data_IF_519305102421
#
_entry.id   IF_519305102421
#
_cell.length_a   1.000
_cell.length_b   1.000
_cell.length_c   1.000
_cell.angle_alpha   90.00
_cell.angle_beta   90.00
_cell.angle_gamma   90.00
#
_symmetry.space_group_name_H-M   'P 1'
#
loop_
_entity.id
_entity.type
_entity.pdbx_description
1 polymer ?
#
# COMPACT_ATOMS: atom_id res chain seq x y z
N UNK A 1 0.24 -30.06 6.84
CA UNK A 1 -0.08 -28.92 8.07
C UNK A 1 -1.34 -27.94 7.72
N UNK A 2 -2.62 -28.08 7.93
CA UNK A 2 -3.57 -27.40 7.95
C UNK A 2 -2.82 -25.90 8.31
N UNK A 3 -3.42 -24.72 7.36
CA UNK A 3 -3.18 -23.44 8.15
C UNK A 3 -4.39 -23.15 8.55
N UNK A 4 -3.99 -22.95 10.22
CA UNK A 4 -5.18 -22.66 11.34
C UNK A 4 -5.62 -21.27 10.63
N UNK A 5 -7.00 -21.16 10.83
CA UNK A 5 -7.66 -20.13 10.38
C UNK A 5 -7.13 -18.16 11.35
N UNK A 6 -5.88 -17.98 11.50
CA UNK A 6 -5.87 -16.79 11.90
C UNK A 6 -6.58 -16.08 11.32
N UNK A 7 -7.51 -15.83 12.52
CA UNK A 7 -8.71 -14.23 12.04
C UNK A 7 -7.87 -13.30 12.07
N UNK A 8 -6.83 -12.64 10.94
CA UNK A 8 -5.71 -11.88 10.96
C UNK A 8 -6.97 -10.33 10.37
N UNK A 9 -8.04 -10.59 10.05
CA UNK A 9 -8.57 -9.25 9.31
C UNK A 9 -9.28 -8.50 10.91
N UNK A 10 -8.99 -8.98 12.17
CA UNK A 10 -9.83 -8.31 13.01
C UNK A 10 -9.18 -7.95 14.65
N UNK A 11 -7.67 -7.38 14.17
CA UNK A 11 -6.80 -6.69 15.19
C UNK A 11 -7.65 -5.26 15.22
N UNK A 12 -7.79 -4.84 16.39
CA UNK A 12 -8.04 -3.65 16.32
C UNK A 12 -6.75 -2.97 16.60
N UNK A 13 -6.72 -1.43 16.57
CA UNK A 13 -5.31 -0.64 16.34
C UNK A 13 -4.86 -0.49 17.84
N UNK A 14 -5.41 -1.06 19.02
CA UNK A 14 -4.91 -1.35 20.23
C UNK A 14 -3.81 -2.89 20.02
N UNK A 15 -4.51 -3.96 19.50
CA UNK A 15 -3.96 -5.32 19.76
C UNK A 15 -3.21 -5.21 18.61
N UNK A 16 -3.10 -4.67 17.50
CA UNK A 16 -1.57 -4.27 17.01
C UNK A 16 -0.74 -4.17 16.79
N UNK A 17 -0.78 -2.78 18.27
CA UNK A 17 0.49 -2.09 18.57
C UNK A 17 0.54 -2.43 19.99
N UNK A 18 -0.26 -3.21 20.36
CA UNK A 18 0.34 -4.37 21.50
C UNK A 18 1.65 -5.36 21.26
N UNK A 19 0.88 -6.55 20.29
CA UNK A 19 1.54 -6.99 19.17
C UNK A 19 2.78 -6.61 18.74
N UNK A 20 2.85 -5.57 18.18
CA UNK A 20 4.17 -5.25 17.67
C UNK A 20 5.03 -4.90 18.63
N UNK A 21 5.03 -4.24 19.60
CA UNK A 21 5.33 -3.70 20.73
C UNK A 21 6.27 -5.02 21.39
N UNK A 22 5.48 -6.05 21.57
CA UNK A 22 5.82 -7.21 22.01
C UNK A 22 6.87 -7.70 21.10
N UNK A 23 6.84 -7.80 19.64
CA UNK A 23 7.60 -7.97 18.76
C UNK A 23 8.57 -7.40 18.63
N UNK A 24 8.86 -6.45 18.98
CA UNK A 24 10.24 -5.22 19.29
C UNK A 24 10.49 -5.68 20.85
N UNK A 25 10.28 -6.54 21.65
CA UNK A 25 10.70 -6.88 22.65
C UNK A 25 11.20 -8.35 22.61
N UNK A 26 11.35 -8.47 21.51
CA UNK A 26 11.82 -10.13 21.47
C UNK A 26 10.70 -11.13 21.10
N UNK A 27 9.43 -10.90 21.25
CA UNK A 27 8.80 -12.06 21.60
C UNK A 27 8.59 -13.23 20.36
N UNK A 28 9.07 -14.05 20.02
CA UNK A 28 8.81 -14.89 18.72
C UNK A 28 7.34 -14.91 18.31
N UNK A 29 6.72 -15.30 19.35
CA UNK A 29 5.23 -15.83 19.04
C UNK A 29 4.39 -14.40 17.97
N UNK A 30 4.92 -13.34 18.93
CA UNK A 30 3.98 -11.75 18.55
C UNK A 30 4.93 -11.56 16.93
N UNK A 31 6.21 -11.33 16.72
CA UNK A 31 6.50 -11.42 15.66
C UNK A 31 6.10 -12.43 13.94
N UNK A 32 5.86 -13.56 15.02
CA UNK A 32 4.77 -14.69 13.88
C UNK A 32 3.41 -14.15 13.53
N UNK A 33 2.85 -13.99 14.84
CA UNK A 33 1.71 -13.77 14.32
C UNK A 33 1.37 -12.27 13.42
N UNK A 34 2.37 -11.10 13.62
CA UNK A 34 2.46 -9.46 13.04
C UNK A 34 2.81 -10.22 11.61
N UNK A 35 3.92 -11.01 11.46
CA UNK A 35 4.43 -11.83 10.20
C UNK A 35 3.00 -12.37 9.33
N UNK A 36 2.45 -12.70 9.71
CA UNK A 36 1.00 -13.45 8.99
C UNK A 36 0.08 -12.03 8.94
N UNK A 37 -0.04 -11.36 9.72
CA UNK A 37 -1.12 -9.96 9.67
C UNK A 37 -0.42 -9.59 8.22
N UNK A 38 1.21 -8.77 8.24
CA UNK A 38 1.60 -8.25 7.32
C UNK A 38 1.39 -9.28 5.71
N UNK A 39 1.55 -10.47 6.11
CA UNK A 39 1.52 -11.33 4.30
C UNK A 39 0.18 -11.16 4.57
N UNK A 40 -0.88 -11.18 4.91
CA UNK A 40 -2.69 -11.15 4.81
C UNK A 40 -2.35 -9.70 4.08
N UNK A 41 -2.75 -8.92 4.97
CA UNK A 41 -2.82 -7.60 4.37
C UNK A 41 -2.17 -7.11 3.18
N UNK A 42 -0.64 -7.94 2.70
CA UNK A 42 -0.31 -7.35 1.26
C UNK A 42 -0.79 -8.50 0.40
N UNK A 43 -1.26 -9.65 0.61
CA UNK A 43 -1.80 -10.34 -0.44
C UNK A 43 -3.15 -9.49 -0.72
N UNK A 44 -4.06 -9.55 0.11
CA UNK A 44 -5.44 -8.93 -0.03
C UNK A 44 -5.75 -7.79 -0.71
N UNK A 45 -4.24 -6.52 -0.41
CA UNK A 45 -4.23 -5.62 -1.71
C UNK A 45 -3.68 -5.88 -2.81
N UNK A 46 -2.86 -6.62 -2.96
CA UNK A 46 -2.57 -7.37 -4.48
C UNK A 46 -3.30 -8.23 -5.14
N UNK A 47 -4.05 -8.65 -4.16
CA UNK A 47 -5.11 -9.82 -4.98
C UNK A 47 -6.18 -8.80 -5.48
N UNK A 48 -6.38 -7.76 -4.41
CA UNK A 48 -7.66 -6.88 -5.18
C UNK A 48 -6.89 -5.87 -6.47
N UNK A 49 -5.67 -5.39 -6.60
CA UNK A 49 -5.12 -4.72 -7.60
C UNK A 49 -5.30 -5.94 -9.08
N UNK A 50 -5.53 -7.65 -8.65
CA UNK A 50 -4.85 -8.39 -9.69
C UNK A 50 -6.55 -8.23 -10.25
N UNK A 51 -7.70 -8.42 -9.44
CA UNK A 51 -8.94 -8.47 -9.82
C UNK A 51 -9.70 -7.03 -10.40
N UNK A 52 -8.96 -6.20 -10.59
CA UNK A 52 -9.05 -4.91 -11.22
C UNK A 52 -8.10 -4.51 -12.95
N UNK A 53 -7.61 -6.14 -12.94
CA UNK A 53 -6.74 -6.04 -13.98
C UNK A 53 -5.79 -5.40 -14.03
N UNK A 54 -4.85 -4.48 -12.58
CA UNK A 54 -3.81 -3.48 -12.91
C UNK A 54 -2.68 -4.77 -12.94
N UNK A 55 -2.91 -5.70 -11.77
CA UNK A 55 -1.65 -7.10 -12.17
C UNK A 55 -2.32 -8.06 -13.39
N UNK A 56 -2.15 -8.64 -13.82
CA UNK A 56 -2.52 -9.79 -15.14
C UNK A 56 -1.96 -11.21 -14.16
N UNK A 57 -1.03 -11.22 -13.76
CA UNK A 57 -0.35 -12.65 -13.31
C UNK A 57 -0.87 -12.57 -11.97
N UNK A 58 -1.45 -14.14 -11.49
CA UNK A 58 -1.45 -13.96 -10.29
C UNK A 58 -0.14 -14.12 -9.52
N UNK A 59 0.91 -15.09 -9.85
CA UNK A 59 2.31 -15.17 -9.03
C UNK A 59 2.75 -13.81 -9.31
N UNK A 60 2.43 -13.14 -9.43
CA UNK A 60 3.35 -11.30 -9.12
C UNK A 60 2.02 -10.88 -8.02
N UNK A 61 1.31 -11.17 -7.94
CA UNK A 61 0.51 -10.84 -6.56
C UNK A 61 1.45 -11.59 -5.63
N UNK A 62 1.39 -12.61 -5.44
CA UNK A 62 2.56 -13.53 -4.68
C UNK A 62 3.57 -12.95 -4.45
N UNK A 63 4.79 -12.50 -5.28
CA UNK A 63 5.86 -11.97 -5.79
C UNK A 63 5.91 -10.83 -4.79
N UNK A 64 5.35 -10.00 -4.60
CA UNK A 64 4.68 -8.87 -4.39
C UNK A 64 4.19 -8.66 -3.21
N UNK A 65 3.59 -9.80 -2.34
CA UNK A 65 3.48 -9.87 -1.32
C UNK A 65 4.58 -10.50 -0.61
N UNK A 66 5.43 -11.34 -0.67
CA UNK A 66 6.58 -11.62 -0.38
C UNK A 66 7.67 -10.83 -0.33
N UNK A 67 7.70 -9.34 -1.09
CA UNK A 67 8.62 -8.39 -1.58
C UNK A 67 8.66 -7.86 -0.08
N UNK A 68 7.37 -7.39 0.68
CA UNK A 68 6.59 -6.96 0.89
C UNK A 68 6.62 -7.57 2.44
N UNK A 69 6.92 -8.75 2.73
CA UNK A 69 6.97 -9.19 4.12
C UNK A 69 8.63 -9.74 4.36
N UNK A 70 9.32 -9.71 3.12
CA UNK A 70 10.66 -9.75 3.31
C UNK A 70 11.48 -8.45 3.90
N UNK A 71 10.70 -7.29 3.17
CA UNK A 71 11.08 -5.37 3.28
C UNK A 71 10.81 -5.55 5.43
N UNK A 72 9.53 -6.24 5.68
CA UNK A 72 9.33 -6.10 7.12
C UNK A 72 10.16 -6.54 7.97
N UNK A 73 10.37 -7.92 7.43
CA UNK A 73 11.35 -9.11 8.49
C UNK A 73 12.21 -8.15 8.54
N UNK A 74 13.02 -7.52 7.48
CA UNK A 74 14.44 -6.90 7.36
C UNK A 74 14.53 -5.65 8.62
N UNK A 75 13.42 -5.25 8.35
CA UNK A 75 13.40 -3.42 9.19
C UNK A 75 12.04 -3.33 9.99
N UNK A 76 11.84 -4.21 10.50
CA UNK A 76 10.64 -4.15 11.57
C UNK A 76 10.79 -3.62 12.81
N UNK A 77 12.17 -3.50 13.64
CA UNK A 77 12.63 -3.08 14.33
C UNK A 77 13.23 -1.10 14.16
N UNK A 78 12.92 -0.91 12.85
CA UNK A 78 13.41 0.68 12.25
C UNK A 78 11.73 1.10 12.54
N UNK A 79 10.82 0.57 12.46
CA UNK A 79 9.37 1.19 12.17
C UNK A 79 8.87 1.39 13.56
N UNK A 80 9.08 3.17 13.21
CA UNK A 80 7.48 3.43 14.48
C UNK A 80 6.21 3.06 14.73
N UNK A 81 5.94 3.17 13.13
CA UNK A 81 4.11 3.02 12.97
C UNK A 81 4.03 1.99 12.15
N UNK A 82 3.35 0.68 12.62
CA UNK A 82 3.51 -0.18 11.56
C UNK A 82 2.65 0.49 10.17
N UNK A 83 1.11 0.61 10.46
CA UNK A 83 -0.13 0.89 9.88
C UNK A 83 0.57 1.75 9.12
N UNK A 84 1.16 2.83 8.84
CA UNK A 84 1.81 3.91 8.13
C UNK A 84 2.79 3.35 7.43
N UNK A 85 4.05 2.85 8.02
CA UNK A 85 5.32 2.05 7.03
C UNK A 85 4.25 1.18 5.96
N UNK A 86 3.30 0.16 6.64
CA UNK A 86 2.71 -0.79 5.63
C UNK A 86 1.96 -0.43 4.21
N UNK A 87 1.13 0.64 4.59
CA UNK A 87 0.62 1.47 3.47
C UNK A 87 1.96 2.10 2.48
N UNK A 88 2.55 2.60 2.89
CA UNK A 88 3.88 2.98 2.12
C UNK A 88 4.37 2.03 1.13
N UNK A 89 4.56 0.71 1.98
CA UNK A 89 5.50 -0.30 1.28
C UNK A 89 4.83 -0.41 0.44
N UNK A 90 3.10 -1.16 0.66
CA UNK A 90 2.03 -1.66 -0.29
C UNK A 90 2.11 -0.69 -1.69
N UNK A 91 1.75 0.63 -1.29
CA UNK A 91 1.71 1.61 -2.77
C UNK A 91 3.35 1.46 -3.45
N UNK A 92 4.25 1.64 -2.58
CA UNK A 92 5.35 1.90 -3.46
C UNK A 92 5.86 0.16 -4.16
N UNK A 93 6.13 -0.77 -3.13
CA UNK A 93 6.10 -2.08 -4.33
C UNK A 93 5.36 -2.31 -5.44
N UNK A 94 3.55 -1.57 -5.35
CA UNK A 94 3.00 -1.64 -6.31
C UNK A 94 3.02 -0.50 -7.92
N UNK A 95 3.47 0.42 -7.11
CA UNK A 95 3.97 1.63 -8.19
C UNK A 95 5.23 1.02 -8.85
N UNK A 96 6.30 0.62 -7.96
CA UNK A 96 7.25 0.36 -9.18
C UNK A 96 7.46 -1.30 -9.90
N UNK A 97 6.83 -1.98 -9.60
CA UNK A 97 6.74 -2.87 -10.40
C UNK A 97 5.15 -2.96 -11.35
N UNK A 98 4.31 -1.80 -11.61
CA UNK A 98 3.60 -1.18 -12.40
C UNK A 98 4.42 -0.45 -13.17
N UNK A 99 5.25 0.06 -13.45
CA UNK A 99 6.29 1.10 -14.26
C UNK A 99 7.24 0.01 -14.62
N UNK A 100 7.50 -0.93 -14.30
CA UNK A 100 8.95 -2.20 -14.05
C UNK A 100 7.54 -2.54 -15.39
N UNK A 101 6.52 -3.32 -15.27
CA UNK A 101 5.83 -4.26 -16.05
C UNK A 101 5.00 -3.68 -17.11
N UNK A 102 4.80 -1.76 -17.16
CA UNK A 102 4.31 -0.96 -18.61
C UNK A 102 5.80 -1.19 -19.72
N UNK A 103 6.78 -0.46 -18.82
CA UNK A 103 7.72 -0.40 -19.53
C UNK A 103 8.60 -2.01 -20.48
N UNK A 104 8.29 -3.05 -19.50
CA UNK A 104 8.60 -4.85 -20.48
C UNK A 104 7.54 -4.51 -21.59
N UNK A 105 5.87 -4.29 -21.50
CA UNK A 105 5.11 -4.02 -22.55
C UNK A 105 5.49 -3.40 -23.53
N UNK A 106 6.01 -2.24 -23.43
CA UNK A 106 6.66 -1.17 -24.45
C UNK A 106 7.53 -1.94 -25.21
N UNK A 107 8.65 -2.31 -24.20
CA UNK A 107 9.49 -3.20 -24.90
C UNK A 107 9.23 -4.51 -26.02
N UNK A 108 7.92 -5.28 -25.52
CA UNK A 108 7.83 -6.11 -26.18
C UNK A 108 6.60 -5.45 -27.68
N UNK A 109 6.50 -4.16 -27.48
CA UNK A 109 5.90 -3.78 -28.99
C UNK A 109 7.03 -2.74 -29.93
N UNK A 110 7.93 -2.50 -29.05
CA UNK A 110 8.87 -1.84 -29.43
C UNK A 110 10.69 -2.28 -29.92
N UNK A 111 10.35 -3.70 -30.09
CA UNK A 111 11.86 -4.32 -30.69
C UNK A 111 12.45 -3.89 -31.18
N UNK A 112 12.70 -2.84 -31.97
CA UNK A 112 13.05 -1.80 -32.78
C UNK A 112 13.76 -0.80 -32.09
N UNK A 113 13.79 -0.11 -31.10
CA UNK A 113 14.67 0.75 -30.62
C UNK A 113 15.53 0.60 -28.63
N UNK A 114 16.47 0.67 -28.80
CA UNK A 114 17.02 0.57 -27.58
C UNK A 114 16.89 1.50 -26.74
N UNK A 115 16.56 1.52 -24.82
CA UNK A 115 16.94 2.16 -24.23
C UNK A 115 17.20 1.56 -22.12
N UNK A 116 18.02 1.68 -21.95
CA UNK A 116 19.14 0.78 -20.80
C UNK A 116 17.76 1.64 -19.66
N UNK A 117 17.33 0.62 -18.82
CA UNK A 117 16.55 0.66 -17.58
C UNK A 117 17.67 0.97 -16.35
N UNK A 118 17.49 2.17 -15.98
CA UNK A 118 18.07 2.96 -15.11
C UNK A 118 17.62 2.37 -13.81
N UNK A 119 18.34 2.04 -13.07
CA UNK A 119 17.98 1.72 -11.19
C UNK A 119 17.41 2.25 -10.59
N UNK A 120 16.90 2.08 -9.81
CA UNK A 120 15.72 2.71 -8.72
C UNK A 120 16.29 3.27 -7.35
N UNK A 121 16.40 4.92 -8.28
CA UNK A 121 17.81 5.88 -7.41
C UNK A 121 17.25 6.38 -5.88
N UNK A 122 17.70 6.08 -5.08
CA UNK A 122 17.76 7.01 -3.22
C UNK A 122 16.88 8.01 -3.59
N UNK A 123 16.81 8.64 -4.58
CA UNK A 123 15.62 9.90 -4.44
C UNK A 123 14.50 9.44 -4.88
N UNK A 124 14.09 8.13 -4.63
CA UNK A 124 12.27 7.60 -4.95
C UNK A 124 11.91 7.63 -3.43
N UNK A 125 12.81 7.46 -2.46
CA UNK A 125 12.56 7.16 -1.37
C UNK A 125 12.34 8.47 -0.45
N UNK A 126 13.27 9.50 -0.63
CA UNK A 126 12.80 10.84 -0.33
C UNK A 126 11.30 11.26 -0.63
N UNK A 127 11.20 11.06 -1.78
CA UNK A 127 9.88 11.60 -2.33
C UNK A 127 8.93 11.07 -2.00
N UNK A 128 8.86 9.64 -1.46
CA UNK A 128 8.03 9.24 -0.41
C UNK A 128 7.50 9.84 0.84
N UNK A 129 8.37 10.12 1.66
CA UNK A 129 8.54 10.81 3.05
C UNK A 129 7.98 12.11 2.41
N UNK A 130 8.17 13.00 1.49
CA UNK A 130 7.56 14.60 1.62
C UNK A 130 5.81 13.83 0.50
N UNK A 131 5.47 13.20 0.03
CA UNK A 131 4.51 12.70 -0.04
C UNK A 131 3.43 12.42 1.38
N UNK A 132 4.21 11.67 2.09
CA UNK A 132 3.40 11.42 3.18
C UNK A 132 3.29 12.63 4.40
N UNK A 133 4.59 13.15 4.17
CA UNK A 133 4.69 14.66 5.09
C UNK A 133 3.32 15.60 4.22
N UNK A 134 2.87 15.78 3.75
CA UNK A 134 2.24 16.53 2.74
C UNK A 134 0.87 16.05 3.14
N UNK A 135 0.27 14.68 3.00
CA UNK A 135 -0.60 13.68 3.68
C UNK A 135 -1.21 14.44 4.45
N UNK A 136 -0.55 14.17 5.74
CA UNK A 136 -0.32 14.75 7.69
C UNK A 136 -1.20 16.20 7.38
N UNK A 137 -0.70 16.88 6.32
CA UNK A 137 -1.50 18.26 6.34
C UNK A 137 -2.46 18.50 5.70
N UNK A 138 -2.85 17.22 5.30
CA UNK A 138 -4.40 17.41 4.45
C UNK A 138 -5.53 17.43 6.07
N UNK A 139 -6.82 18.31 5.76
CA UNK A 139 -7.33 17.80 6.55
C UNK A 139 -8.06 16.35 6.91
N UNK A 140 -8.93 16.17 7.74
CA UNK A 140 -9.19 14.49 8.13
C UNK A 140 -10.26 13.51 6.87
N UNK A 141 -10.96 14.80 6.61
CA UNK A 141 -12.09 14.22 5.33
C UNK A 141 -11.06 13.80 4.21
N UNK A 142 -10.09 14.99 3.75
CA UNK A 142 -9.51 14.85 2.74
C UNK A 142 -8.64 13.63 2.80
N UNK A 143 -7.50 12.98 3.84
CA UNK A 143 -7.20 11.68 4.53
C UNK A 143 -7.76 10.89 4.19
N UNK A 144 -9.43 11.04 4.79
CA UNK A 144 -10.22 9.59 4.72
C UNK A 144 -10.63 9.90 3.49
N UNK A 145 -11.05 10.11 2.31
CA UNK A 145 -11.02 9.98 0.81
C UNK A 145 -10.08 9.19 0.54
N UNK A 146 -8.97 10.18 0.64
CA UNK A 146 -7.70 9.43 0.07
C UNK A 146 -7.72 7.77 0.09
N UNK A 147 -7.41 7.28 1.71
CA UNK A 147 -7.43 6.14 2.51
C UNK A 147 -8.80 5.31 1.55
N UNK A 148 -10.19 6.14 1.61
CA UNK A 148 -10.80 5.21 1.14
C UNK A 148 -10.99 4.72 -0.49
N UNK A 149 -10.56 5.14 -1.12
CA UNK A 149 -10.34 5.48 -2.35
C UNK A 149 -8.93 4.79 -2.91
N UNK A 150 -7.92 5.08 -2.43
CA UNK A 150 -6.08 4.49 -2.98
C UNK A 150 -5.88 3.18 -1.96
N UNK A 151 -6.31 3.11 -0.90
CA UNK A 151 -6.40 2.28 -0.29
C UNK A 151 -7.10 0.81 0.12
N UNK A 152 -8.78 1.22 0.19
CA UNK A 152 -9.85 0.55 0.04
C UNK A 152 -10.10 -0.16 -1.23
N UNK A 153 -9.97 1.09 -2.25
CA UNK A 153 -10.15 0.64 -3.68
C UNK A 153 -11.65 0.46 -3.98
N UNK A 154 -12.70 1.80 -3.08
CA UNK A 154 -13.83 2.02 -2.64
C UNK A 154 -14.08 2.62 -3.96
N UNK A 155 -15.38 2.86 -4.33
CA UNK A 155 -16.24 3.50 -5.59
C UNK A 155 -16.68 4.83 -4.89
N UNK A 156 -16.89 5.58 -5.71
CA UNK A 156 -17.18 7.01 -5.21
C UNK A 156 -18.91 7.01 -4.29
N UNK A 157 -19.27 6.10 -4.75
CA UNK A 157 -20.73 5.76 -4.19
C UNK A 157 -20.48 4.95 -2.86
N UNK A 158 -19.75 4.16 -2.92
CA UNK A 158 -19.61 3.47 -1.51
C UNK A 158 -18.80 4.05 -0.76
N UNK A 159 -17.85 5.26 -1.23
CA UNK A 159 -17.41 6.55 -0.24
C UNK A 159 -18.67 7.75 0.39
N UNK A 160 -19.28 7.42 -0.61
CA UNK A 160 -20.25 8.55 -0.11
C UNK A 160 -21.58 8.34 1.33
N UNK A 161 -21.70 6.67 1.14
CA UNK A 161 -21.94 6.10 2.26
C UNK A 161 -21.05 6.25 3.37
N UNK A 162 -20.16 5.81 3.46
CA UNK A 162 -19.64 5.83 4.40
C UNK A 162 -18.73 7.01 5.07
N UNK A 163 -19.48 8.46 4.27
CA UNK A 163 -18.98 10.01 4.89
C UNK A 163 -20.03 9.89 5.36
N UNK A 164 -21.17 9.53 4.45
CA UNK A 164 -22.09 10.43 4.70
C UNK A 164 -22.51 11.96 3.77
N UNK A 165 -22.15 11.75 2.58
CA UNK A 165 -22.16 12.67 1.76
C UNK A 165 -22.50 12.26 0.19
N UNK A 166 -23.30 13.35 -0.32
CA UNK A 166 -23.43 12.79 -1.51
C UNK A 166 -22.31 12.46 -2.63
N UNK A 167 -22.60 11.61 -3.72
CA UNK A 167 -21.92 10.89 -4.56
C UNK A 167 -20.70 12.19 -5.16
N UNK A 168 -21.31 13.38 -5.75
CA UNK A 168 -20.57 14.20 -6.22
C UNK A 168 -19.88 15.09 -5.38
N UNK A 169 -20.36 15.41 -3.98
CA UNK A 169 -19.75 15.96 -2.74
C UNK A 169 -18.52 15.38 -3.05
N UNK A 170 -18.26 13.45 -3.03
CA UNK A 170 -17.25 13.24 -2.64
C UNK A 170 -16.35 13.60 -3.87
N UNK A 171 -16.64 13.26 -5.03
CA UNK A 171 -16.31 13.52 -6.34
C UNK A 171 -15.40 14.74 -6.52
N UNK A 172 -15.92 16.04 -5.76
CA UNK A 172 -15.00 17.40 -5.70
C UNK A 172 -14.27 17.43 -5.12
N UNK A 173 -14.27 16.82 -3.82
CA UNK A 173 -13.67 16.61 -2.60
C UNK A 173 -12.40 16.37 -3.08
N UNK A 174 -12.56 14.70 -3.97
CA UNK A 174 -11.55 13.88 -4.55
C UNK A 174 -10.61 14.64 -5.19
N UNK A 175 -11.19 15.18 -6.44
CA UNK A 175 -10.40 16.16 -7.45
C UNK A 175 -9.50 17.25 -6.95
N UNK A 176 -10.19 17.99 -5.99
CA UNK A 176 -9.55 19.48 -5.13
C UNK A 176 -8.54 18.50 -4.27
N UNK A 177 -8.63 17.89 -3.29
CA UNK A 177 -7.69 17.12 -2.88
C UNK A 177 -6.50 16.69 -3.86
N UNK A 178 -6.97 16.17 -4.79
CA UNK A 178 -5.56 15.80 -5.69
C UNK A 178 -4.73 17.12 -6.49
N UNK A 179 -6.10 17.97 -6.94
CA UNK A 179 -5.22 18.84 -7.07
C UNK A 179 -3.93 20.00 -6.00
N UNK A 180 -4.61 20.40 -4.98
CA UNK A 180 -3.87 20.03 -3.61
C UNK A 180 -2.60 19.68 -3.45
N UNK A 181 -2.94 18.39 -4.09
CA UNK A 181 -1.64 17.74 -3.51
C UNK A 181 -0.49 17.92 -4.75
N UNK A 182 -1.19 17.92 -6.02
CA UNK A 182 0.08 18.07 -7.46
C UNK A 182 0.23 19.55 -7.25
N UNK A 183 0.03 20.83 -6.52
CA UNK A 183 0.22 22.02 -6.04
C UNK A 183 1.81 21.66 -4.92
N UNK A 184 1.84 20.76 -3.69
CA UNK A 184 2.58 20.94 -3.14
C UNK A 184 3.56 20.14 -3.72
N UNK A 185 4.01 19.21 -4.74
CA UNK A 185 4.68 18.93 -5.76
C UNK A 185 5.50 19.55 -6.42
#
# INVERSE_FOLDING_TARGET
MNPQNLNYINFTQKELSNLFKSALEGNSKSFEELSGYVRHISYSYFLSKHRQGKILNKDDVDDLTNNVYLTFAEQYHKIDNLEFWLRRVLFLNFVNWYKKSKAKKTFQLEEAHYLTVKDTNPGDIVDAEKILSILATLSPDKQKILKLRFYQDLKFGEIAEIMNKSEDAIKKMFYRTIEELKNKF
#
